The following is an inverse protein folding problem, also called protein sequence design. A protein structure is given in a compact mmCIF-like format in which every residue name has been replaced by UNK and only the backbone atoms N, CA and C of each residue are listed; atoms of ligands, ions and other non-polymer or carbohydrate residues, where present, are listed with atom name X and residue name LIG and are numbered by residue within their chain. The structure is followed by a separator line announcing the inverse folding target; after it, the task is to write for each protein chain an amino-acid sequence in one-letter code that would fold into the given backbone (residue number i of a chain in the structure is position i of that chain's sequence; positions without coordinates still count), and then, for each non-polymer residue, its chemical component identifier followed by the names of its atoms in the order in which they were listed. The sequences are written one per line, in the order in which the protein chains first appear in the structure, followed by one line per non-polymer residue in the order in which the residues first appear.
data_IF_019656752853
#
_entry.id   IF_019656752853
#
_cell.length_a   1.000
_cell.length_b   1.000
_cell.length_c   1.000
_cell.angle_alpha   90.00
_cell.angle_beta   90.00
_cell.angle_gamma   90.00
#
_symmetry.space_group_name_H-M   'P 1'
#
loop_
_entity.id
_entity.type
_entity.pdbx_description
1 polymer ?
#
# COMPACT_ATOMS: atom_id res chain seq x y z
N UNK A 1 15.49 8.60 -1.92
CA UNK A 1 16.45 7.80 -1.07
C UNK A 1 15.60 6.21 -0.66
N UNK A 2 16.53 5.39 -1.05
CA UNK A 2 16.50 4.04 -0.97
C UNK A 2 16.76 3.40 0.58
N UNK A 3 15.91 3.71 1.32
CA UNK A 3 15.84 2.69 2.64
C UNK A 3 16.41 1.45 2.62
N UNK A 4 16.47 0.86 3.89
CA UNK A 4 17.22 -0.75 3.46
C UNK A 4 15.76 -1.46 2.98
N UNK A 5 16.39 -2.54 2.09
CA UNK A 5 15.22 -3.37 1.42
C UNK A 5 15.03 -4.84 3.02
N UNK A 6 13.78 -4.72 3.06
CA UNK A 6 13.37 -6.08 4.00
C UNK A 6 13.07 -6.96 2.88
N UNK A 7 13.95 -7.98 2.98
CA UNK A 7 13.86 -9.16 1.99
C UNK A 7 12.49 -9.83 1.48
N UNK A 8 11.90 -10.35 3.07
CA UNK A 8 10.69 -10.83 3.16
C UNK A 8 9.64 -10.48 2.18
N UNK A 9 9.77 -9.11 2.38
CA UNK A 9 8.48 -8.02 0.71
C UNK A 9 9.18 -8.64 -0.15
N UNK A 10 9.86 -8.83 -0.54
CA UNK A 10 10.08 -9.31 -2.15
C UNK A 10 9.28 -10.78 -1.74
N UNK A 11 9.99 -11.71 -1.20
CA UNK A 11 9.55 -13.13 -0.89
C UNK A 11 8.12 -13.39 -0.89
N UNK A 12 7.02 -12.75 -0.65
CA UNK A 12 6.08 -12.66 -0.31
C UNK A 12 5.36 -11.59 -0.97
N UNK A 13 5.46 -10.61 -1.94
CA UNK A 13 4.75 -9.76 -3.33
C UNK A 13 4.17 -10.30 -3.82
N UNK A 14 4.43 -11.41 -4.57
CA UNK A 14 3.67 -12.43 -6.05
C UNK A 14 2.61 -13.01 -5.18
N UNK A 15 2.72 -13.30 -4.10
CA UNK A 15 1.87 -14.26 -2.83
C UNK A 15 0.44 -13.63 -2.72
N UNK A 16 0.93 -12.10 -1.90
CA UNK A 16 -0.01 -11.38 -2.26
C UNK A 16 -0.65 -10.66 -2.96
N UNK A 17 0.20 -10.41 -4.12
CA UNK A 17 -0.25 -10.27 -5.40
C UNK A 17 -1.70 -11.01 -5.83
N UNK A 18 -1.56 -11.99 -6.43
CA UNK A 18 -2.30 -13.35 -6.53
C UNK A 18 -3.85 -13.40 -5.23
N UNK A 19 -3.50 -13.29 -4.17
CA UNK A 19 -4.64 -12.85 -2.92
C UNK A 19 -5.65 -11.76 -3.42
N UNK A 20 -5.01 -11.08 -3.51
CA UNK A 20 -6.04 -9.53 -4.18
C UNK A 20 -6.52 -9.76 -5.12
N UNK A 21 -5.96 -10.22 -6.13
CA UNK A 21 -6.56 -10.20 -7.40
C UNK A 21 -7.88 -11.72 -7.36
N UNK A 22 -7.58 -12.76 -6.31
CA UNK A 22 -9.12 -13.68 -6.28
C UNK A 22 -9.94 -12.86 -5.87
N UNK A 23 -9.19 -12.04 -4.19
CA UNK A 23 -10.25 -10.80 -3.83
C UNK A 23 -11.36 -10.12 -5.00
N UNK A 24 -10.51 -9.15 -5.24
CA UNK A 24 -11.30 -8.25 -6.42
C UNK A 24 -12.18 -9.17 -7.29
N UNK A 25 -11.82 -10.41 -7.88
CA UNK A 25 -12.70 -10.99 -8.48
C UNK A 25 -13.78 -11.41 -7.94
N UNK A 26 -13.49 -11.81 -7.05
CA UNK A 26 -14.75 -12.06 -5.68
C UNK A 26 -15.66 -10.79 -5.68
N UNK A 27 -15.30 -9.66 -5.19
CA UNK A 27 -15.99 -8.67 -5.01
C UNK A 27 -16.59 -8.10 -6.91
N UNK A 28 -15.89 -8.09 -7.98
CA UNK A 28 -16.47 -8.04 -8.81
C UNK A 28 -17.67 -8.65 -9.24
N UNK A 29 -17.43 -10.31 -8.90
CA UNK A 29 -18.59 -10.90 -9.16
C UNK A 29 -19.98 -11.11 -8.10
N UNK A 30 -19.38 -9.88 -6.84
CA UNK A 30 -20.68 -9.40 -6.12
C UNK A 30 -21.51 -8.27 -6.47
N UNK A 31 -20.53 -8.06 -7.70
CA UNK A 31 -20.98 -6.77 -8.31
C UNK A 31 -20.73 -5.34 -7.54
N UNK A 32 -19.90 -5.13 -6.47
CA UNK A 32 -19.29 -4.52 -6.20
C UNK A 32 -18.46 -3.04 -7.47
N UNK A 33 -18.94 -2.33 -7.04
CA UNK A 33 -18.51 -1.05 -8.52
C UNK A 33 -17.21 0.03 -8.02
N UNK A 34 -17.22 0.35 -6.16
CA UNK A 34 -16.30 0.90 -5.93
C UNK A 34 -14.69 0.40 -5.44
N UNK A 35 -14.30 -0.29 -6.29
CA UNK A 35 -13.29 -1.07 -6.25
C UNK A 35 -11.77 -0.37 -6.53
N UNK A 36 -10.79 -0.06 -5.06
CA UNK A 36 -9.48 0.28 -5.91
C UNK A 36 -8.92 -0.38 -6.53
N UNK A 37 -7.70 0.43 -7.13
CA UNK A 37 -6.78 -0.70 -8.47
C UNK A 37 -6.00 -1.76 -8.25
N UNK A 38 -5.62 -2.60 -8.85
CA UNK A 38 -4.87 -4.22 -8.13
C UNK A 38 -3.49 -3.71 -7.95
N UNK A 39 -2.70 -3.40 -6.82
CA UNK A 39 -1.27 -3.51 -6.81
C UNK A 39 -0.91 -4.67 -7.71
N UNK A 40 0.18 -3.60 -8.18
CA UNK A 40 1.30 -5.25 -8.77
C UNK A 40 2.32 -5.95 -7.64
N UNK A 41 3.10 -6.58 -7.73
CA UNK A 41 4.36 -7.22 -6.76
C UNK A 41 4.88 -5.86 -6.18
N UNK A 42 5.42 -5.20 -7.51
CA UNK A 42 6.22 -4.08 -6.85
C UNK A 42 6.16 -3.13 -5.93
N UNK A 43 5.21 -2.70 -6.00
CA UNK A 43 4.13 -1.97 -5.67
C UNK A 43 3.64 -2.76 -3.66
N UNK A 44 3.47 -3.68 -4.30
CA UNK A 44 3.06 -4.48 -2.74
C UNK A 44 4.45 -4.55 -2.20
N UNK A 45 5.56 -5.05 -2.71
CA UNK A 45 6.93 -4.67 -2.32
C UNK A 45 7.80 -3.27 -2.05
N UNK A 46 7.49 -2.43 -2.02
CA UNK A 46 7.43 -0.99 -1.68
C UNK A 46 6.44 -0.88 -0.85
N UNK A 47 5.58 -1.74 -0.38
CA UNK A 47 4.51 -0.69 0.42
C UNK A 47 4.71 -1.51 1.81
N UNK A 48 5.03 -2.71 1.31
CA UNK A 48 5.52 -3.51 2.73
C UNK A 48 7.14 -2.93 3.17
N UNK A 49 7.71 -3.06 2.16
CA UNK A 49 9.26 -2.56 2.72
C UNK A 49 8.74 -0.94 3.65
N UNK A 50 8.36 -0.30 3.10
CA UNK A 50 7.92 1.43 4.02
C UNK A 50 7.53 1.04 4.97
N UNK A 51 6.29 0.18 5.32
CA UNK A 51 5.52 -0.14 6.51
C UNK A 51 6.19 -0.81 7.67
N UNK A 52 7.13 -1.67 7.48
CA UNK A 52 7.82 -2.43 7.99
C UNK A 52 8.73 -1.49 8.98
N UNK A 53 10.05 -0.81 7.97
CA UNK A 53 10.91 -0.01 8.18
C UNK A 53 10.12 1.53 9.04
N UNK A 54 8.45 1.69 8.57
CA UNK A 54 8.40 2.77 9.52
C UNK A 54 7.63 1.98 10.76
N UNK A 55 7.17 1.43 10.92
CA UNK A 55 6.63 0.11 12.20
C UNK A 55 8.12 0.27 13.05
N UNK A 56 9.31 0.42 12.92
CA UNK A 56 10.59 0.22 13.47
C UNK A 56 10.80 1.55 14.36
N UNK A 57 10.61 2.71 13.59
CA UNK A 57 10.56 4.20 14.02
C UNK A 57 9.94 4.32 15.11
N UNK A 58 10.58 5.08 16.31
CA UNK A 58 10.22 5.73 17.91
C UNK A 58 9.67 6.82 17.23
N UNK A 59 8.28 7.33 17.85
CA UNK A 59 8.03 8.99 17.40
C UNK A 59 7.83 9.11 18.68
N UNK A 60 8.58 10.16 19.15
CA UNK A 60 8.36 10.54 20.82
C UNK A 60 8.39 9.92 21.39
N UNK A 61 9.14 8.26 21.04
CA UNK A 61 9.42 7.53 22.06
C UNK A 61 8.02 6.27 21.95
N UNK A 62 7.10 6.69 21.42
CA UNK A 62 6.04 5.72 21.58
C UNK A 62 6.39 4.46 20.20
N UNK A 63 6.04 3.40 19.99
CA UNK A 63 6.05 2.55 18.61
C UNK A 63 4.86 2.78 17.87
N UNK A 64 4.68 3.39 16.68
CA UNK A 64 3.57 3.54 15.82
C UNK A 64 2.79 2.02 14.94
N UNK A 65 1.75 2.71 15.57
CA UNK A 65 0.77 1.78 14.62
C UNK A 65 0.52 2.04 13.19
N UNK A 66 0.97 1.14 12.22
CA UNK A 66 0.52 2.14 11.15
C UNK A 66 -0.50 1.12 10.14
N UNK A 67 -1.23 1.78 9.49
CA UNK A 67 -1.87 0.74 8.70
C UNK A 67 -2.29 1.32 6.82
N UNK A 68 -1.92 1.30 6.19
CA UNK A 68 -1.84 1.76 4.95
C UNK A 68 -2.88 1.25 3.59
N UNK A 69 -3.10 1.83 3.06
CA UNK A 69 -4.42 1.31 2.18
C UNK A 69 -3.98 2.04 0.75
N UNK A 70 -3.63 1.52 -0.20
CA UNK A 70 -3.30 1.31 -1.89
C UNK A 70 -4.67 1.78 -2.68
N UNK A 71 -4.96 3.07 -3.38
CA UNK A 71 -6.04 3.46 -3.59
C UNK A 71 -5.86 5.20 -4.21
N UNK A 72 -6.68 5.49 -4.97
CA UNK A 72 -6.76 6.94 -5.62
C UNK A 72 -7.67 7.86 -4.65
N UNK A 73 -6.61 9.10 -4.62
CA UNK A 73 -7.27 10.26 -3.98
C UNK A 73 -8.51 10.24 -4.29
N UNK A 74 -9.57 9.55 -5.39
CA UNK A 74 -10.76 9.82 -5.47
C UNK A 74 -12.04 9.10 -4.79
N UNK A 75 -11.07 7.72 -3.74
CA UNK A 75 -11.91 6.91 -2.85
C UNK A 75 -11.38 7.41 -1.43
N UNK A 76 -10.65 8.37 -0.95
CA UNK A 76 -10.67 8.83 -0.34
C UNK A 76 -11.47 9.51 0.60
N UNK A 77 -12.02 9.69 1.82
CA UNK A 77 -12.98 10.71 2.47
C UNK A 77 -12.52 11.83 2.42
N UNK A 78 -10.68 12.02 2.71
CA UNK A 78 -10.32 13.36 3.15
C UNK A 78 -8.83 12.89 2.24
N UNK A 79 -8.71 13.21 0.84
CA UNK A 79 -7.94 13.43 0.39
C UNK A 79 -6.65 14.76 0.64
N UNK A 80 -5.47 14.61 0.98
CA UNK A 80 -4.75 15.68 0.95
C UNK A 80 -3.88 15.94 -0.33
N UNK A 81 -4.26 16.83 -0.95
CA UNK A 81 -3.89 17.20 -2.26
C UNK A 81 -2.55 18.45 -2.02
N UNK A 82 -1.87 18.40 -3.27
CA UNK A 82 -0.46 19.63 -3.50
C UNK A 82 -1.85 20.71 -4.42
N UNK A 83 -1.18 21.82 -4.00
CA UNK A 83 -2.08 22.91 -5.00
C UNK A 83 -1.15 22.93 -6.36
N UNK A 84 0.71 22.43 -6.16
CA UNK A 84 1.05 22.22 -7.59
C UNK A 84 1.79 21.06 -7.42
N UNK A 85 1.92 20.38 -8.67
CA UNK A 85 2.52 19.37 -8.68
C UNK A 85 4.16 19.31 -8.81
N UNK A 86 4.34 18.52 -7.89
CA UNK A 86 5.85 18.51 -7.07
C UNK A 86 6.52 18.09 -8.30
N UNK A 87 8.14 18.55 -8.91
CA UNK A 87 8.56 18.48 -9.67
C UNK A 87 9.66 17.01 -8.98
N UNK A 88 9.14 15.68 -10.00
CA UNK A 88 10.08 14.19 -9.54
C UNK A 88 11.75 14.47 -9.17
#
# INVERSE_FOLDING_TARGET
MMGPTYPAARAVSARVEAHFAEHMEAARRHGDTDLAPHPDAEAIEAILNVAFWASLRREEGYTPKISLAFLPPEQSPRPLRFERQIPL
#
